data_IF_371194587154
#
_entry.id   IF_371194587154
#
_cell.length_a   1.000
_cell.length_b   1.000
_cell.length_c   1.000
_cell.angle_alpha   90.00
_cell.angle_beta   90.00
_cell.angle_gamma   90.00
#
_symmetry.space_group_name_H-M   'P 1'
#
loop_
_entity.id
_entity.type
_entity.pdbx_description
1 polymer ?
#
# COMPACT_ATOMS: atom_id res chain seq x y z
N UNK A 1 18.43 -12.13 23.95
CA UNK A 1 19.41 -12.68 22.54
C UNK A 1 19.76 -11.61 21.46
N UNK A 2 20.78 -10.98 21.49
CA UNK A 2 21.29 -10.21 20.77
C UNK A 2 21.84 -10.93 19.58
N UNK A 3 20.69 -10.57 18.31
CA UNK A 3 21.27 -11.03 17.04
C UNK A 3 21.95 -10.21 16.39
N UNK A 4 23.28 -10.68 15.97
CA UNK A 4 23.73 -9.63 15.16
C UNK A 4 23.76 -9.18 13.91
N UNK A 5 23.77 -8.24 14.15
CA UNK A 5 23.12 -6.71 13.03
C UNK A 5 24.44 -6.78 12.06
N UNK A 6 24.70 -7.88 11.30
CA UNK A 6 25.80 -7.68 9.94
C UNK A 6 25.20 -7.13 8.61
N UNK A 7 24.72 -5.67 9.03
CA UNK A 7 24.56 -4.99 8.06
C UNK A 7 24.54 -6.00 6.62
N UNK A 8 26.13 -6.26 5.91
CA UNK A 8 26.36 -6.38 5.34
C UNK A 8 25.39 -7.78 4.95
N UNK A 9 25.24 -8.74 5.74
CA UNK A 9 24.58 -10.23 5.83
C UNK A 9 22.70 -9.84 6.00
N UNK A 10 22.96 -9.19 6.37
CA UNK A 10 20.96 -8.17 6.44
C UNK A 10 21.06 -7.97 5.33
N UNK A 11 21.77 -7.69 4.12
CA UNK A 11 21.65 -7.18 2.88
C UNK A 11 21.74 -8.72 1.97
N UNK A 12 22.58 -9.96 2.01
CA UNK A 12 22.55 -10.90 1.66
C UNK A 12 21.25 -11.60 1.50
N UNK A 13 20.90 -11.66 3.08
CA UNK A 13 19.45 -12.22 3.08
C UNK A 13 18.46 -11.68 2.60
N UNK A 14 17.89 -10.55 2.86
CA UNK A 14 16.98 -9.44 2.11
C UNK A 14 16.82 -9.73 0.84
N UNK A 15 18.27 -9.38 0.32
CA UNK A 15 18.12 -9.13 -1.38
C UNK A 15 18.38 -9.98 -2.24
N UNK A 16 18.86 -11.42 -1.64
CA UNK A 16 19.04 -12.65 -2.80
C UNK A 16 20.16 -12.21 -3.66
N UNK A 17 20.52 -12.75 -4.68
CA UNK A 17 21.53 -12.89 -5.71
C UNK A 17 20.81 -11.56 -6.95
N UNK A 18 19.66 -11.74 -7.00
CA UNK A 18 19.07 -11.22 -7.48
C UNK A 18 18.57 -9.46 -7.98
N UNK A 19 17.96 -9.07 -6.44
CA UNK A 19 17.77 -7.73 -6.45
C UNK A 19 18.95 -6.87 -6.41
N UNK A 20 20.29 -6.84 -6.70
CA UNK A 20 21.12 -5.87 -6.31
C UNK A 20 21.42 -4.95 -7.67
N UNK A 21 20.76 -4.87 -8.54
CA UNK A 21 20.94 -3.69 -9.91
C UNK A 21 20.25 -2.61 -10.26
N UNK A 22 19.72 -2.35 -9.84
CA UNK A 22 18.62 -0.97 -9.90
C UNK A 22 18.08 -0.41 -9.04
N UNK A 23 18.12 -0.47 -7.47
CA UNK A 23 17.57 0.48 -6.72
C UNK A 23 17.93 0.25 -4.92
N UNK A 24 19.65 0.27 -4.60
CA UNK A 24 19.90 -0.14 -3.95
C UNK A 24 19.91 0.41 -2.64
N UNK A 25 19.27 1.75 -2.39
CA UNK A 25 19.54 2.49 -1.36
C UNK A 25 17.89 2.07 -1.04
N UNK A 26 16.73 1.69 -1.53
CA UNK A 26 15.69 1.30 -1.04
C UNK A 26 15.40 0.24 -0.91
N UNK A 27 16.14 -0.38 -1.18
CA UNK A 27 16.62 -2.02 -0.93
C UNK A 27 17.06 -2.16 0.60
N UNK A 28 18.20 -0.70 1.02
CA UNK A 28 18.88 -0.93 2.06
C UNK A 28 17.58 -0.73 3.26
N UNK A 29 16.91 0.37 2.93
CA UNK A 29 15.55 0.91 3.69
C UNK A 29 14.94 -0.24 4.09
N UNK A 30 14.40 -1.61 2.80
CA UNK A 30 13.44 -2.48 2.69
C UNK A 30 14.18 -4.00 3.84
N UNK A 31 15.52 -3.50 3.84
CA UNK A 31 16.46 -4.40 4.74
C UNK A 31 16.48 -4.01 6.16
N UNK A 32 16.17 -2.71 6.57
CA UNK A 32 16.23 -2.46 7.77
C UNK A 32 14.76 -2.51 8.62
N UNK A 33 13.93 -2.08 7.78
CA UNK A 33 12.47 -2.72 8.16
C UNK A 33 12.18 -3.60 8.73
N UNK A 34 13.00 -4.62 8.05
CA UNK A 34 12.42 -6.14 7.55
C UNK A 34 13.53 -6.90 9.20
N UNK A 35 14.74 -6.23 9.61
CA UNK A 35 15.10 -6.64 10.62
C UNK A 35 14.95 -6.17 12.07
N UNK A 36 14.99 -4.76 11.79
CA UNK A 36 14.55 -3.76 13.21
C UNK A 36 13.27 -3.87 13.72
N UNK A 37 12.73 -3.93 14.49
CA UNK A 37 11.01 -3.45 15.47
C UNK A 37 11.18 -2.21 15.33
N UNK A 38 12.51 -1.15 15.79
CA UNK A 38 12.12 -0.23 16.59
C UNK A 38 12.09 1.06 14.36
N UNK A 39 12.64 0.35 13.68
CA UNK A 39 12.61 1.23 12.25
C UNK A 39 10.84 0.71 12.10
N UNK A 40 10.48 -0.59 12.18
CA UNK A 40 9.07 -0.49 11.79
C UNK A 40 8.31 0.33 12.68
N UNK A 41 8.52 0.68 13.68
CA UNK A 41 7.78 2.03 14.77
C UNK A 41 8.03 2.88 13.87
N UNK A 42 9.46 3.96 13.92
CA UNK A 42 9.17 4.76 13.30
C UNK A 42 8.76 5.09 11.65
N UNK A 43 8.95 3.75 11.35
CA UNK A 43 7.93 3.98 9.70
C UNK A 43 6.69 3.53 9.36
N UNK A 44 5.86 2.72 10.33
CA UNK A 44 4.66 2.71 10.43
C UNK A 44 3.89 3.78 11.38
N UNK A 45 4.68 5.31 12.06
CA UNK A 45 3.61 6.53 12.31
C UNK A 45 3.27 6.84 10.28
N UNK A 46 3.87 6.13 9.25
CA UNK A 46 3.55 6.95 8.05
C UNK A 46 2.80 5.78 7.26
N UNK A 47 2.52 4.59 8.11
CA UNK A 47 1.89 3.54 7.46
C UNK A 47 2.58 2.53 6.34
N UNK A 48 4.31 3.26 6.27
CA UNK A 48 5.23 2.21 5.59
C UNK A 48 5.96 0.89 6.34
N UNK A 49 4.45 -0.18 5.61
CA UNK A 49 4.75 -1.33 5.86
C UNK A 49 5.95 -1.96 5.24
N UNK A 50 6.82 -2.85 5.84
CA UNK A 50 7.90 -3.93 4.60
C UNK A 50 6.61 -3.99 3.49
N UNK A 51 5.43 -4.77 3.30
CA UNK A 51 4.88 -4.90 2.31
C UNK A 51 4.68 -3.61 1.25
N UNK A 52 4.54 -2.63 1.72
CA UNK A 52 4.26 -0.78 0.97
C UNK A 52 5.96 -0.76 0.23
N UNK A 53 6.85 -0.64 1.31
CA UNK A 53 7.77 -0.33 1.30
C UNK A 53 8.67 -1.59 -0.61
N UNK A 54 8.09 -2.93 -0.03
CA UNK A 54 8.91 -3.88 -0.89
C UNK A 54 7.89 -3.45 -2.19
N UNK A 55 6.49 -3.16 -2.45
CA UNK A 55 5.95 -3.10 -3.58
C UNK A 55 6.55 -1.69 -4.30
N UNK A 56 6.99 -0.44 -3.64
CA UNK A 56 7.23 0.96 -3.80
C UNK A 56 8.77 0.75 -4.79
N UNK A 57 9.67 -0.46 -4.20
CA UNK A 57 10.67 -0.63 -4.76
C UNK A 57 10.72 -0.85 -6.26
N UNK A 58 10.10 -1.76 -6.52
CA UNK A 58 9.90 -2.08 -7.99
C UNK A 58 9.97 -1.47 -9.17
N UNK A 59 9.30 -0.27 -8.44
CA UNK A 59 8.88 0.92 -9.79
C UNK A 59 9.72 2.15 -9.64
N UNK A 60 11.06 2.12 -9.19
CA UNK A 60 11.81 3.20 -8.95
C UNK A 60 12.72 3.20 -10.80
N UNK A 61 13.40 4.78 -10.50
CA UNK A 61 14.55 4.46 -11.59
C UNK A 61 15.81 4.41 -10.99
N UNK A 62 16.34 3.40 -11.98
CA UNK A 62 18.20 3.05 -11.60
C UNK A 62 18.81 4.46 -10.86
N UNK A 63 19.64 4.03 -9.67
CA UNK A 63 20.13 4.65 -9.05
C UNK A 63 21.60 4.82 -9.80
N UNK A 64 22.42 5.87 -10.15
CA UNK A 64 23.50 6.45 -10.92
C UNK A 64 24.79 5.99 -9.75
N UNK A 65 25.72 4.88 -10.45
CA UNK A 65 26.92 4.93 -10.86
C UNK A 65 26.63 2.93 -9.88
N UNK A 66 28.14 2.49 -9.83
CA UNK A 66 27.92 1.26 -8.87
C UNK A 66 29.61 1.01 -8.45
N UNK A 67 29.43 0.66 -7.12
CA UNK A 67 30.92 0.72 -6.34
C UNK A 67 30.39 -0.97 -5.41
N UNK A 68 31.73 -1.29 -6.11
CA UNK A 68 32.07 -2.73 -5.41
C UNK A 68 32.50 -2.64 -3.79
N UNK A 69 31.91 -2.81 -2.45
CA UNK A 69 32.00 -2.88 -1.42
C UNK A 69 32.65 -4.33 -0.70
N UNK A 70 33.67 -5.02 -0.28
CA UNK A 70 34.37 -6.15 0.03
C UNK A 70 33.76 -5.88 1.20
N UNK A 71 33.05 -7.03 1.50
CA UNK A 71 32.74 -7.86 2.94
C UNK A 71 33.88 -8.12 4.09
N UNK A 72 34.00 -7.64 4.60
CA UNK A 72 34.61 -7.73 5.89
C UNK A 72 35.43 -8.94 6.51
N UNK A 73 34.31 -10.40 6.80
CA UNK A 73 34.73 -11.66 6.78
C UNK A 73 34.65 -12.62 6.03
N UNK A 74 34.02 -12.36 4.95
CA UNK A 74 34.12 -13.18 3.87
C UNK A 74 35.18 -13.47 2.34
N UNK A 75 36.14 -13.94 2.73
CA UNK A 75 37.63 -13.36 1.65
C UNK A 75 36.78 -13.42 0.14
N UNK A 76 36.58 -13.16 -0.83
CA UNK A 76 36.39 -13.30 -2.47
C UNK A 76 34.74 -12.81 -2.19
N UNK A 77 34.26 -12.27 -1.41
CA UNK A 77 32.75 -12.22 -1.54
C UNK A 77 32.39 -10.40 -1.82
N UNK A 78 31.90 -9.71 -2.35
CA UNK A 78 32.14 -8.03 -3.25
C UNK A 78 30.35 -8.09 -2.80
N UNK A 79 29.66 -6.96 -1.99
CA UNK A 79 28.35 -5.99 -2.42
C UNK A 79 28.35 -5.35 -4.01
N UNK A 80 27.93 -5.02 -5.40
CA UNK A 80 27.89 -4.14 -5.80
C UNK A 80 26.99 -3.57 -5.52
N UNK A 81 26.84 -2.03 -4.57
CA UNK A 81 26.19 -0.95 -4.25
C UNK A 81 25.85 0.25 -5.56
N UNK A 82 24.83 0.60 -5.24
CA UNK A 82 24.97 2.34 -5.74
C UNK A 82 25.95 3.22 -5.18
N UNK A 83 26.40 4.19 -5.69
CA UNK A 83 27.25 5.46 -5.28
C UNK A 83 26.63 5.59 -3.64
N UNK A 84 25.24 6.21 -3.70
CA UNK A 84 24.36 7.05 -2.65
C UNK A 84 24.85 5.28 -1.61
N UNK A 85 23.61 4.29 -1.92
CA UNK A 85 23.64 3.21 -0.96
C UNK A 85 25.49 2.89 -0.48
N UNK A 86 26.38 3.26 -1.39
CA UNK A 86 27.80 3.04 -0.61
C UNK A 86 28.02 4.04 0.11
N UNK A 87 28.10 5.30 -0.09
CA UNK A 87 27.74 6.36 0.58
C UNK A 87 27.41 6.24 2.09
N UNK A 88 26.20 5.84 2.12
CA UNK A 88 25.50 5.58 3.38
C UNK A 88 26.09 4.56 4.29
N UNK A 89 26.26 3.21 3.26
CA UNK A 89 27.34 2.19 4.68
C UNK A 89 28.61 2.74 5.13
N UNK A 90 29.26 3.90 4.30
CA UNK A 90 30.28 4.32 4.86
C UNK A 90 30.45 5.32 5.99
N UNK A 91 29.10 6.14 5.77
CA UNK A 91 28.66 6.97 6.68
C UNK A 91 28.25 6.62 8.01
N UNK A 92 27.33 4.97 7.87
CA UNK A 92 27.07 4.28 8.96
C UNK A 92 28.53 3.98 9.81
N UNK A 93 29.17 3.48 9.24
CA UNK A 93 30.34 2.73 9.75
C UNK A 93 31.55 4.17 10.63
N UNK A 94 31.28 4.92 10.03
CA UNK A 94 31.58 6.41 10.73
C UNK A 94 31.12 7.54 11.88
N UNK A 95 29.59 7.79 11.69
CA UNK A 95 29.15 8.83 12.42
C UNK A 95 29.17 7.80 13.63
N UNK A 96 28.49 8.34 15.02
CA UNK A 96 28.47 7.42 16.27
C UNK A 96 27.08 7.16 16.07
N UNK A 97 26.79 5.88 16.48
CA UNK A 97 25.81 5.29 16.59
C UNK A 97 24.35 5.85 17.65
N UNK A 98 23.60 5.32 17.15
CA UNK A 98 22.21 6.15 17.24
C UNK A 98 21.54 5.70 18.22
N UNK A 99 21.52 4.48 18.58
CA UNK A 99 21.17 3.50 19.05
C UNK A 99 22.43 2.76 20.58
N UNK A 100 23.37 3.33 20.35
CA UNK A 100 24.24 2.92 21.23
C UNK A 100 25.85 3.91 21.50
N UNK A 101 26.46 3.33 22.81
CA UNK A 101 27.91 4.39 22.40
C UNK A 101 28.84 3.62 21.80
N UNK A 102 30.13 4.63 22.27
CA UNK A 102 31.32 4.37 21.29
C UNK A 102 31.91 2.79 21.39
N UNK A 103 31.86 2.36 20.12
CA UNK A 103 32.49 0.89 20.74
C UNK A 103 31.50 -0.18 20.36
N UNK A 104 30.06 0.29 20.24
CA UNK A 104 28.47 -1.35 20.16
C UNK A 104 28.45 -1.33 18.42
N UNK A 105 28.56 -2.33 18.14
CA UNK A 105 27.90 -2.87 16.60
C UNK A 105 26.87 -1.90 16.12
N UNK A 106 27.34 -1.81 15.00
CA UNK A 106 25.89 -1.11 14.12
C UNK A 106 24.69 -1.87 13.52
N UNK A 107 23.66 -1.00 14.27
CA UNK A 107 22.48 -1.83 14.04
C UNK A 107 21.29 -1.01 12.62
N UNK A 108 20.51 -2.04 12.48
CA UNK A 108 19.80 -1.25 11.31
C UNK A 108 19.07 0.20 11.64
N UNK A 109 18.89 0.47 12.57
CA UNK A 109 18.34 1.96 13.09
C UNK A 109 19.63 2.78 12.21
N UNK A 110 21.10 3.00 12.78
CA UNK A 110 22.39 3.32 12.25
C UNK A 110 22.24 3.55 10.87
N UNK A 111 21.94 2.62 10.08
CA UNK A 111 22.05 2.52 8.90
C UNK A 111 20.50 3.19 8.43
N UNK A 112 19.41 3.40 8.52
CA UNK A 112 18.31 4.05 8.15
C UNK A 112 18.92 5.40 8.82
N UNK A 113 19.62 5.61 9.79
CA UNK A 113 20.09 7.58 10.42
C UNK A 113 20.74 7.60 9.06
N UNK A 114 21.95 7.28 8.60
CA UNK A 114 23.05 7.28 7.33
C UNK A 114 22.10 6.80 6.08
N UNK A 115 20.73 6.62 5.93
CA UNK A 115 20.23 7.09 4.36
C UNK A 115 19.30 8.18 4.43
N UNK A 116 19.25 8.61 5.94
CA UNK A 116 18.16 9.87 6.03
C UNK A 116 18.83 11.35 6.11
N UNK A 117 20.54 10.77 6.09
CA UNK A 117 21.61 11.78 6.14
C UNK A 117 21.94 12.58 4.90
N UNK A 118 21.23 11.84 4.00
CA UNK A 118 21.86 12.17 2.61
C UNK A 118 20.20 12.59 1.57
N UNK A 119 20.11 13.76 1.36
CA UNK A 119 18.95 14.11 0.80
C UNK A 119 19.33 13.72 -1.09
N UNK A 120 20.15 12.69 -1.67
CA UNK A 120 20.13 12.58 -2.70
C UNK A 120 19.95 11.03 -2.79
N UNK A 121 19.96 10.65 -1.66
CA UNK A 121 19.39 8.85 -1.32
C UNK A 121 18.73 8.60 -2.06
N UNK A 122 18.54 6.95 -3.02
CA UNK A 122 17.08 7.51 -3.41
C UNK A 122 16.17 6.99 -2.38
N UNK A 123 16.37 6.17 -1.74
CA UNK A 123 15.64 6.07 -0.16
C UNK A 123 15.14 7.33 0.16
N UNK A 124 15.29 8.04 0.29
CA UNK A 124 14.84 9.44 1.00
C UNK A 124 13.92 10.45 -0.29
N UNK A 125 14.09 10.32 -1.54
CA UNK A 125 13.73 10.58 -2.54
C UNK A 125 12.47 9.40 -2.99
N UNK A 126 11.92 8.41 -2.46
CA UNK A 126 11.14 7.33 -2.51
C UNK A 126 10.03 7.74 -0.72
N UNK A 127 11.00 8.07 0.36
CA UNK A 127 10.23 8.24 1.36
C UNK A 127 9.40 9.50 0.86
N UNK A 128 9.94 10.83 0.86
CA UNK A 128 9.69 11.70 0.57
C UNK A 128 8.02 12.06 -0.93
N UNK A 129 8.38 10.90 -1.50
CA UNK A 129 7.27 10.37 -2.80
C UNK A 129 6.25 9.77 -1.82
N UNK A 130 6.65 8.81 -0.77
CA UNK A 130 5.38 8.35 0.11
C UNK A 130 4.78 9.02 0.94
N UNK A 131 4.98 10.48 0.96
CA UNK A 131 4.39 11.60 1.87
C UNK A 131 5.02 12.16 3.18
N UNK A 132 6.33 11.11 3.43
CA UNK A 132 6.94 11.15 5.09
C UNK A 132 7.65 13.05 4.82
N UNK A 133 7.50 13.23 5.61
CA UNK A 133 8.01 14.51 6.31
C UNK A 133 9.87 13.65 6.71
N UNK A 134 10.73 13.56 6.13
CA UNK A 134 11.89 13.20 6.35
C UNK A 134 12.67 14.08 7.30
N UNK A 135 12.31 15.09 7.48
CA UNK A 135 13.30 15.90 8.56
C UNK A 135 12.72 15.75 9.58
N UNK A 136 11.10 15.20 9.65
CA UNK A 136 10.72 14.81 11.04
C UNK A 136 11.15 13.30 11.41
N UNK A 137 11.18 12.42 10.06
CA UNK A 137 11.60 11.04 10.72
C UNK A 137 12.98 11.07 11.20
N UNK A 138 14.50 12.06 10.26
CA UNK A 138 15.65 11.78 10.51
C UNK A 138 15.81 12.20 12.33
N UNK A 139 14.99 13.03 12.60
CA UNK A 139 14.99 13.53 14.15
C UNK A 139 14.60 12.64 14.97
N UNK A 140 13.67 11.94 14.53
CA UNK A 140 12.69 10.88 15.53
C UNK A 140 14.07 9.74 15.51
N UNK A 141 14.82 9.32 14.22
CA UNK A 141 15.49 8.40 14.10
C UNK A 141 16.93 8.54 15.07
N UNK A 142 16.75 9.95 15.37
CA UNK A 142 17.77 10.72 15.95
C UNK A 142 18.12 10.35 17.91
N UNK A 143 16.72 11.04 17.93
CA UNK A 143 15.99 11.21 19.40
C UNK A 143 15.67 9.84 19.65
N UNK A 144 15.70 9.42 19.13
CA UNK A 144 15.05 7.43 19.65
C UNK A 144 13.40 7.12 20.17
N UNK A 145 12.65 8.67 19.14
CA UNK A 145 11.62 8.64 19.49
C UNK A 145 10.51 8.70 18.50
N UNK A 146 9.32 8.04 18.84
CA UNK A 146 8.35 7.56 17.81
C UNK A 146 7.80 8.99 17.35
N UNK A 147 7.99 8.97 15.75
CA UNK A 147 6.87 10.55 15.28
C UNK A 147 5.88 10.70 15.71
N UNK A 148 5.25 11.62 16.26
CA UNK A 148 3.98 11.98 16.53
C UNK A 148 3.30 12.33 14.97
N UNK A 149 2.69 11.75 14.19
CA UNK A 149 1.89 11.91 12.75
C UNK A 149 0.80 11.51 13.07
N UNK A 150 -0.31 12.85 12.78
CA UNK A 150 -2.01 12.48 12.64
C UNK A 150 -2.11 11.81 11.71
N UNK A 151 -2.99 10.87 12.07
CA UNK A 151 -3.46 9.88 10.88
C UNK A 151 -4.60 10.31 10.10
N UNK A 152 -4.25 10.39 9.01
CA UNK A 152 -4.81 11.31 7.85
C UNK A 152 -6.20 10.26 7.13
N UNK A 153 -6.23 9.16 7.86
CA UNK A 153 -7.72 8.58 7.86
C UNK A 153 -8.48 8.91 8.41
N UNK A 154 -9.72 8.53 8.70
CA UNK A 154 -10.34 9.19 9.74
C UNK A 154 -10.83 7.75 10.54
N UNK A 155 -11.27 7.32 11.94
CA UNK A 155 -10.97 6.16 12.96
C UNK A 155 -12.27 5.07 12.04
N UNK A 156 -13.20 5.67 11.29
CA UNK A 156 -14.04 3.98 10.59
C UNK A 156 -13.30 3.88 9.28
N UNK A 157 -11.99 4.25 8.68
CA UNK A 157 -11.52 3.85 7.84
C UNK A 157 -9.74 2.86 8.03
N UNK A 158 -9.90 3.12 8.91
CA UNK A 158 -8.66 2.64 9.93
C UNK A 158 -8.42 0.86 9.23
N UNK A 159 -9.75 0.17 9.83
CA UNK A 159 -9.70 -0.94 9.48
C UNK A 159 -9.30 -1.45 8.02
N UNK A 160 -10.15 -0.52 6.68
CA UNK A 160 -9.77 -0.46 5.06
C UNK A 160 -8.07 -0.10 5.47
N UNK A 161 -7.66 1.27 5.75
CA UNK A 161 -5.89 1.25 5.48
C UNK A 161 -5.37 -0.15 6.15
N UNK A 162 -5.52 -0.66 7.54
CA UNK A 162 -5.01 -1.73 7.97
C UNK A 162 -5.07 -2.68 7.20
N UNK A 163 -5.69 -2.88 6.41
CA UNK A 163 -5.81 -4.78 5.34
C UNK A 163 -5.57 -3.40 4.14
N UNK A 164 -5.09 -2.40 3.83
CA UNK A 164 -5.06 -2.06 2.37
C UNK A 164 -3.17 -2.04 2.59
N UNK A 165 -2.45 -1.85 3.83
CA UNK A 165 -0.96 -1.43 4.03
C UNK A 165 -0.35 -3.12 4.78
N UNK A 166 -1.22 -4.07 4.54
CA UNK A 166 -0.62 -5.08 5.27
C UNK A 166 -0.95 -5.56 6.41
N UNK A 167 -1.20 -4.81 7.76
CA UNK A 167 -1.57 -4.69 9.25
C UNK A 167 -2.34 -5.51 9.57
N UNK A 168 -3.25 -5.81 8.84
CA UNK A 168 -4.94 -6.42 8.42
C UNK A 168 -4.52 -7.34 7.73
N UNK A 169 -5.14 -9.01 8.00
CA UNK A 169 -5.48 -9.75 6.94
C UNK A 169 -6.96 -10.10 6.51
N UNK A 170 -7.41 -9.98 5.62
CA UNK A 170 -8.87 -10.81 5.39
C UNK A 170 -9.01 -12.05 5.42
N UNK A 171 -10.11 -12.12 6.50
CA UNK A 171 -10.58 -13.70 6.78
C UNK A 171 -11.17 -14.03 5.42
N UNK A 172 -11.21 -15.28 4.77
CA UNK A 172 -11.47 -15.84 3.68
C UNK A 172 -13.19 -16.61 4.11
N UNK A 173 -14.24 -16.23 3.66
CA UNK A 173 -15.14 -16.87 4.03
C UNK A 173 -15.61 -17.44 3.04
N UNK A 174 -15.48 -17.23 1.68
CA UNK A 174 -16.13 -18.54 0.92
C UNK A 174 -14.90 -19.00 0.11
N UNK A 175 -15.14 -20.45 -0.42
CA UNK A 175 -14.14 -20.92 -1.51
C UNK A 175 -13.67 -20.09 -2.67
N UNK A 176 -14.16 -19.33 -2.96
CA UNK A 176 -13.91 -18.46 -4.24
C UNK A 176 -12.83 -17.44 -3.42
N UNK A 177 -13.42 -16.89 -2.17
CA UNK A 177 -12.16 -15.70 -1.76
C UNK A 177 -11.20 -16.43 -0.85
N UNK A 178 -11.11 -17.77 -0.65
CA UNK A 178 -10.09 -18.70 -0.30
C UNK A 178 -8.83 -18.69 -1.11
N UNK A 179 -8.79 -19.02 -2.59
CA UNK A 179 -7.84 -19.01 -3.94
C UNK A 179 -7.44 -17.24 -3.85
N UNK A 180 -8.41 -16.36 -3.58
CA UNK A 180 -8.11 -14.59 -3.78
C UNK A 180 -7.13 -14.70 -2.67
N UNK A 181 -7.29 -15.31 -1.32
CA UNK A 181 -6.66 -14.78 -0.62
C UNK A 181 -5.47 -16.03 -0.03
N UNK A 182 -5.22 -16.58 -0.72
CA UNK A 182 -4.36 -17.44 -0.85
C UNK A 182 -3.23 -16.86 -1.81
N UNK A 183 -4.02 -16.36 -3.06
CA UNK A 183 -2.93 -15.79 -4.42
C UNK A 183 -2.62 -14.24 -3.21
N UNK A 184 -3.48 -13.83 -2.72
CA UNK A 184 -2.49 -12.78 -2.08
C UNK A 184 -1.78 -12.97 -0.95
N UNK A 185 -1.87 -14.32 -0.32
CA UNK A 185 -0.55 -14.72 0.64
C UNK A 185 1.12 -15.28 -0.35
N UNK A 186 0.47 -15.97 -1.24
CA UNK A 186 1.72 -16.63 -1.98
C UNK A 186 2.48 -15.25 -3.18
N UNK A 187 1.67 -14.21 -3.20
CA UNK A 187 2.58 -13.33 -4.26
C UNK A 187 2.54 -11.83 -3.51
N UNK A 188 3.25 -11.18 -3.44
CA UNK A 188 3.48 -10.09 -3.03
C UNK A 188 2.91 -9.02 -4.22
N UNK A 189 1.40 -9.21 -4.04
CA UNK A 189 0.97 -7.88 -5.42
C UNK A 189 0.93 -6.83 -5.06
N UNK A 190 1.20 -5.62 -5.75
CA UNK A 190 0.70 -4.28 -5.27
C UNK A 190 -0.96 -4.62 -5.05
N UNK A 191 -1.15 -4.62 -3.95
CA UNK A 191 -2.41 -4.48 -3.95
C UNK A 191 -3.37 -3.70 -4.40
N UNK A 192 -2.85 -2.68 -4.19
CA UNK A 192 -3.38 -0.89 -4.24
C UNK A 192 -3.80 -1.06 -6.02
N UNK A 193 -2.57 -2.10 -6.26
CA UNK A 193 -2.60 -2.07 -8.02
C UNK A 193 -4.46 -2.83 -8.41
N UNK A 194 -5.19 -3.04 -7.17
CA UNK A 194 -6.19 -4.38 -7.89
C UNK A 194 -7.37 -3.56 -7.48
N UNK A 195 -8.12 -2.30 -7.32
CA UNK A 195 -9.19 -1.83 -6.43
C UNK A 195 -10.16 -2.21 -6.13
N UNK A 196 -10.37 -3.23 -7.47
CA UNK A 196 -12.22 -3.86 -7.54
C UNK A 196 -11.98 -5.31 -6.88
N UNK A 197 -10.41 -5.69 -6.77
CA UNK A 197 -10.53 -6.97 -5.57
C UNK A 197 -10.77 -6.21 -4.23
N UNK A 198 -10.03 -4.79 -4.31
CA UNK A 198 -9.94 -4.37 -2.57
C UNK A 198 -11.63 -3.78 -2.21
N UNK A 199 -12.14 -3.54 -3.20
CA UNK A 199 -13.61 -3.05 -3.12
C UNK A 199 -14.55 -4.44 -2.69
N UNK A 200 -14.48 -5.64 -3.37
CA UNK A 200 -14.53 -6.94 -2.91
C UNK A 200 -14.91 -7.35 -1.61
N UNK A 201 -13.17 -7.25 -1.10
CA UNK A 201 -12.97 -8.23 0.24
C UNK A 201 -13.59 -7.03 1.11
N UNK A 202 -13.23 -5.91 0.88
CA UNK A 202 -14.52 -4.87 1.56
C UNK A 202 -15.64 -4.90 2.26
N UNK A 203 -16.15 -4.93 1.00
CA UNK A 203 -17.80 -5.41 1.13
C UNK A 203 -17.91 -6.61 1.39
N UNK A 204 -17.03 -8.00 1.21
CA UNK A 204 -17.04 -9.21 2.60
C UNK A 204 -17.21 -9.03 3.62
N UNK A 205 -16.08 -8.32 4.52
CA UNK A 205 -15.68 -7.50 5.43
C UNK A 205 -17.20 -7.03 6.45
N UNK A 206 -17.86 -6.42 5.57
CA UNK A 206 -18.40 -5.17 6.05
C UNK A 206 -19.97 -6.26 6.17
N UNK A 207 -19.88 -7.18 5.03
CA UNK A 207 -21.00 -8.28 5.20
C UNK A 207 -20.85 -9.11 6.65
N UNK A 208 -19.66 -9.08 6.41
CA UNK A 208 -19.43 -10.06 7.32
C UNK A 208 -19.46 -9.75 8.69
N UNK A 209 -19.50 -8.48 9.41
CA UNK A 209 -19.54 -8.08 10.59
C UNK A 209 -21.29 -7.64 11.21
N UNK A 210 -22.26 -7.86 9.79
CA UNK A 210 -23.66 -7.91 9.94
C UNK A 210 -23.84 -9.59 9.93
N UNK A 211 -23.16 -10.47 9.72
CA UNK A 211 -23.22 -12.09 9.22
C UNK A 211 -24.37 -12.35 8.67
N UNK A 212 -24.16 -11.69 7.38
CA UNK A 212 -24.75 -11.93 6.68
C UNK A 212 -24.26 -11.68 4.64
N UNK A 213 -24.80 -12.51 3.94
CA UNK A 213 -24.38 -12.21 2.39
C UNK A 213 -24.04 -11.23 1.71
N UNK A 214 -22.71 -10.63 0.94
CA UNK A 214 -22.72 -9.51 0.33
C UNK A 214 -23.84 -9.13 -0.81
N UNK A 215 -24.10 -7.98 -0.57
CA UNK A 215 -25.43 -7.05 -1.38
C UNK A 215 -24.18 -6.29 -2.19
N UNK A 216 -24.93 -5.51 -3.53
CA UNK A 216 -24.82 -4.43 -4.04
C UNK A 216 -24.16 -3.11 -3.84
N UNK A 217 -24.99 -2.83 -2.74
CA UNK A 217 -24.45 -2.18 -1.64
C UNK A 217 -23.38 -1.69 -0.93
N UNK A 218 -23.04 -3.22 -0.43
CA UNK A 218 -21.81 -3.40 0.40
C UNK A 218 -20.67 -2.91 -0.56
N UNK A 219 -20.42 -3.60 -2.07
CA UNK A 219 -19.45 -3.76 -2.57
C UNK A 219 -19.37 -2.09 -3.38
N UNK A 220 -20.61 -1.20 -3.25
CA UNK A 220 -20.59 0.35 -3.53
C UNK A 220 -19.91 0.74 -2.71
N UNK A 221 -20.18 0.63 -1.44
CA UNK A 221 -19.90 1.08 0.47
C UNK A 221 -17.75 0.53 -0.09
N UNK A 222 -17.97 -0.59 -0.04
CA UNK A 222 -16.27 -1.18 -0.27
C UNK A 222 -15.63 -0.75 -0.98
N UNK A 223 -15.77 -0.15 -2.33
CA UNK A 223 -15.27 1.07 -3.33
C UNK A 223 -15.19 1.73 -2.75
N UNK A 224 -15.64 2.77 -2.57
CA UNK A 224 -15.89 4.19 -1.80
C UNK A 224 -14.78 4.41 -0.50
N UNK A 225 -15.08 3.32 0.42
CA UNK A 225 -13.86 3.46 1.30
C UNK A 225 -12.40 3.13 0.90
N UNK A 226 -12.21 2.07 -0.13
CA UNK A 226 -11.30 1.84 -0.38
C UNK A 226 -10.69 2.95 -1.16
N UNK A 227 -11.78 3.76 -1.88
CA UNK A 227 -11.25 5.28 -3.05
C UNK A 227 -10.75 6.09 -1.94
N UNK A 228 -11.57 6.35 -0.52
CA UNK A 228 -10.85 7.57 0.21
C UNK A 228 -9.65 6.80 0.71
N UNK A 229 -9.22 5.54 1.32
CA UNK A 229 -8.00 5.26 1.81
C UNK A 229 -7.11 5.60 0.53
N UNK A 230 -7.34 5.13 -1.00
CA UNK A 230 -6.20 5.34 -1.64
C UNK A 230 -5.96 6.72 -1.68
N UNK A 231 -7.00 7.85 -1.90
CA UNK A 231 -6.12 9.47 -1.85
C UNK A 231 -5.57 9.69 -0.56
N UNK A 232 -5.81 9.35 0.75
CA UNK A 232 -4.91 9.33 1.72
C UNK A 232 -3.03 8.85 1.76
N UNK A 233 -3.46 8.21 0.58
CA UNK A 233 -2.16 7.30 0.68
C UNK A 233 -1.66 7.11 -0.89
N UNK A 234 -1.16 8.41 -1.51
CA UNK A 234 -1.08 8.78 -3.07
C UNK A 234 0.20 7.32 -3.73
N UNK A 235 0.64 7.34 -2.51
CA UNK A 235 2.15 6.23 -2.89
C UNK A 235 1.47 5.00 -3.10
N UNK A 236 0.56 4.23 -2.48
CA UNK A 236 -0.31 3.22 -2.84
C UNK A 236 -0.48 2.81 -4.44
N UNK A 237 -1.08 3.63 -4.86
CA UNK A 237 -1.84 4.08 -6.06
C UNK A 237 -0.92 4.69 -6.99
N UNK A 238 0.59 4.50 -6.81
CA UNK A 238 1.17 4.87 -8.23
C UNK A 238 1.63 3.72 -9.20
N UNK A 239 0.98 4.56 -10.56
CA UNK A 239 1.08 3.60 -11.65
C UNK A 239 -0.38 3.38 -12.36
N UNK A 240 -1.32 3.52 -10.72
CA UNK A 240 -2.66 3.01 -11.20
C UNK A 240 -3.87 3.57 -10.55
N UNK A 241 -3.64 5.11 -10.45
CA UNK A 241 -4.50 6.00 -10.11
C UNK A 241 -5.78 6.39 -10.96
N UNK A 242 -5.80 6.17 -12.30
CA UNK A 242 -6.89 5.56 -13.14
C UNK A 242 -7.98 4.59 -13.00
N UNK A 243 -7.17 3.38 -12.28
CA UNK A 243 -7.85 2.17 -11.94
C UNK A 243 -9.46 2.21 -10.79
N UNK A 244 -8.73 3.65 -10.13
CA UNK A 244 -9.64 4.43 -9.04
C UNK A 244 -11.01 5.34 -9.28
N UNK A 245 -11.19 5.71 -11.15
CA UNK A 245 -11.48 6.48 -11.83
C UNK A 245 -13.57 6.24 -11.07
N UNK A 246 -13.71 5.11 -10.82
CA UNK A 246 -15.74 4.92 -10.48
C UNK A 246 -15.69 5.31 -9.09
N UNK A 247 -14.64 4.99 -8.17
CA UNK A 247 -15.02 5.62 -7.02
C UNK A 247 -14.66 7.58 -6.96
N UNK A 248 -13.93 8.20 -7.37
CA UNK A 248 -13.60 9.58 -7.81
C UNK A 248 -15.36 10.25 -8.77
N UNK A 249 -16.04 8.94 -9.63
CA UNK A 249 -16.81 9.58 -9.97
C UNK A 249 -17.99 9.89 -9.23
N UNK A 250 -17.65 8.89 -8.40
CA UNK A 250 -19.16 8.73 -7.16
C UNK A 250 -18.65 9.82 -6.07
N UNK A 251 -17.41 10.30 -5.58
CA UNK A 251 -17.11 11.73 -4.91
C UNK A 251 -17.75 12.71 -5.64
N UNK A 252 -17.59 13.11 -6.31
CA UNK A 252 -17.54 13.88 -7.61
C UNK A 252 -18.95 14.48 -8.03
N UNK A 253 -20.14 13.30 -7.71
CA UNK A 253 -21.23 13.24 -7.88
C UNK A 253 -21.88 13.57 -6.26
N UNK A 254 -21.01 14.20 -5.42
CA UNK A 254 -21.65 13.99 -3.97
C UNK A 254 -21.92 12.77 -2.98
N UNK A 255 -21.37 11.59 -3.76
CA UNK A 255 -21.69 10.37 -2.92
C UNK A 255 -20.28 10.06 -2.51
N UNK A 256 -20.00 10.21 -1.30
CA UNK A 256 -19.37 9.41 -0.18
C UNK A 256 -19.67 8.34 0.85
N UNK A 257 -18.55 7.58 1.17
CA UNK A 257 -18.84 6.64 2.23
C UNK A 257 -19.34 6.60 3.21
N UNK A 258 -19.82 7.95 3.47
CA UNK A 258 -20.45 8.33 5.21
C UNK A 258 -21.67 8.80 4.77
N UNK A 259 -22.20 9.26 3.66
CA UNK A 259 -23.44 9.21 3.15
C UNK A 259 -24.17 7.90 2.68
N UNK A 260 -23.36 7.20 2.06
CA UNK A 260 -23.69 5.53 1.81
C UNK A 260 -23.49 5.09 2.81
N UNK A 261 -23.43 4.96 3.95
CA UNK A 261 -23.48 4.26 4.98
C UNK A 261 -24.69 4.82 6.01
N UNK A 262 -25.31 5.74 6.06
CA UNK A 262 -25.83 6.43 6.79
C UNK A 262 -27.43 6.15 6.08
N UNK A 263 -26.88 6.31 4.62
CA UNK A 263 -28.27 5.82 4.05
C UNK A 263 -28.54 4.04 3.94
N UNK A 264 -27.77 3.29 4.09
CA UNK A 264 -27.80 1.64 4.65
C UNK A 264 -28.24 1.56 5.80
N UNK A 265 -28.33 2.15 6.97
CA UNK A 265 -28.41 2.41 8.17
C UNK A 265 -30.30 2.54 8.57
N UNK A 266 -30.45 4.06 7.20
CA UNK A 266 -31.38 4.36 7.50
C UNK A 266 -33.21 3.70 6.76
N UNK A 267 -32.46 2.69 6.08
CA UNK A 267 -33.41 2.14 4.79
C UNK A 267 -32.58 0.94 4.12
N UNK A 268 -33.78 -0.22 4.31
CA UNK A 268 -33.91 -1.40 3.39
C UNK A 268 -34.15 -0.82 1.96
N UNK A 269 -32.98 -1.19 1.34
CA UNK A 269 -33.01 -1.07 -0.35
C UNK A 269 -33.96 -2.74 -1.10
N UNK A 270 -33.94 -3.73 -0.03
CA UNK A 270 -34.72 -4.61 -0.38
C UNK A 270 -33.52 -6.13 -1.22
N UNK A 271 -33.99 -6.60 -2.14
CA UNK A 271 -33.02 -7.75 -2.68
C UNK A 271 -32.47 -7.23 -4.07
N UNK A 272 -30.76 -7.79 -3.87
CA UNK A 272 -30.33 -7.64 -5.63
C UNK A 272 -31.14 -8.79 -6.44
N UNK A 273 -31.47 -8.41 -7.69
CA UNK A 273 -32.02 -8.79 -8.70
C UNK A 273 -30.63 -9.77 -9.31
N UNK A 274 -29.18 -9.28 -9.35
CA UNK A 274 -28.30 -9.84 -9.90
C UNK A 274 -27.60 -9.69 -8.40
N UNK A 275 -27.12 -11.18 -7.99
CA UNK A 275 -26.07 -11.25 -6.95
C UNK A 275 -24.59 -10.91 -7.20
N UNK A 276 -23.89 -10.02 -6.36
CA UNK A 276 -23.02 -9.08 -6.03
C UNK A 276 -21.93 -10.39 -7.16
N UNK A 277 -21.92 -11.20 -6.85
CA UNK A 277 -20.71 -12.43 -7.00
C UNK A 277 -20.64 -12.83 -8.90
N UNK A 278 -22.03 -12.42 -9.58
CA UNK A 278 -21.99 -12.46 -10.93
C UNK A 278 -21.59 -10.62 -11.58
N UNK A 279 -21.84 -10.16 -10.76
CA UNK A 279 -21.80 -9.03 -11.83
C UNK A 279 -19.72 -8.52 -11.30
N UNK A 280 -19.54 -9.53 -10.34
CA UNK A 280 -17.64 -9.51 -10.14
C UNK A 280 -16.71 -10.16 -10.32
N UNK A 281 -18.09 -11.14 -11.61
CA UNK A 281 -17.22 -11.92 -12.71
C UNK A 281 -16.11 -11.47 -13.15
N UNK A 282 -15.08 -12.04 -13.09
CA UNK A 282 -14.13 -11.45 -14.01
C UNK A 282 -13.62 -9.90 -14.34
N UNK A 283 -14.14 -9.17 -13.37
CA UNK A 283 -13.26 -7.67 -12.94
C UNK A 283 -12.36 -7.70 -12.07
N UNK A 284 -11.08 -9.08 -11.65
CA UNK A 284 -10.25 -8.61 -11.08
C UNK A 284 -8.81 -7.74 -12.10
N UNK A 285 -8.98 -7.95 -13.23
CA UNK A 285 -8.47 -7.40 -14.05
C UNK A 285 -8.44 -5.67 -14.42
N UNK A 286 -9.99 -5.26 -13.76
CA UNK A 286 -10.34 -4.12 -14.63
C UNK A 286 -10.31 -3.04 -13.75
N UNK A 287 -10.61 -1.63 -13.43
CA UNK A 287 -10.46 -0.65 -12.96
C UNK A 287 -11.99 -0.37 -12.36
N UNK A 288 -12.23 0.02 -11.09
CA UNK A 288 -13.26 0.84 -10.43
C UNK A 288 -14.64 1.20 -10.99
N UNK A 289 -13.77 1.72 -12.32
CA UNK A 289 -15.20 2.47 -13.49
C UNK A 289 -16.20 1.53 -14.42
N UNK A 290 -15.16 0.20 -14.76
CA UNK A 290 -16.14 -0.59 -15.08
C UNK A 290 -16.74 -1.75 -13.69
N UNK A 291 -16.50 -1.65 -12.55
CA UNK A 291 -16.81 -2.05 -11.57
C UNK A 291 -18.49 -1.05 -11.49
N UNK A 292 -18.37 0.01 -11.27
CA UNK A 292 -19.27 0.82 -11.43
C UNK A 292 -20.04 0.62 -12.45
N UNK A 293 -19.74 0.87 -14.07
CA UNK A 293 -21.08 0.53 -15.36
C UNK A 293 -22.00 -1.09 -14.85
N UNK A 294 -20.88 -1.86 -13.91
CA UNK A 294 -21.53 -3.26 -14.00
C UNK A 294 -22.22 -2.86 -12.87
N UNK A 295 -22.57 -2.19 -11.80
CA UNK A 295 -23.29 -2.19 -10.60
C UNK A 295 -24.47 -1.53 -11.19
N UNK A 296 -24.38 -0.26 -12.02
CA UNK A 296 -25.13 0.31 -12.69
C UNK A 296 -26.37 -0.05 -13.59
N UNK A 297 -25.82 -1.18 -14.17
CA UNK A 297 -26.14 -2.03 -15.43
C UNK A 297 -27.31 -2.96 -14.71
N UNK A 298 -27.50 -3.06 -13.65
CA UNK A 298 -28.58 -4.00 -13.16
C UNK A 298 -29.78 -2.70 -12.58
N UNK A 299 -30.69 -2.24 -12.70
CA UNK A 299 -31.32 -1.45 -12.50
C UNK A 299 -32.41 -2.05 -10.87
N UNK A 300 -32.57 -3.59 -10.85
CA UNK A 300 -33.09 -3.84 -10.10
C UNK A 300 -31.91 -4.35 -8.63
N UNK A 301 -30.77 -3.31 -8.53
CA UNK A 301 -29.48 -3.61 -8.04
C UNK A 301 -30.15 -2.51 -6.57
N UNK A 302 -29.39 -3.59 -5.21
CA UNK A 302 -29.45 -2.31 -3.70
C UNK A 302 -28.71 -0.86 -4.46
N UNK A 303 -27.57 -1.36 -4.75
CA UNK A 303 -26.70 -0.27 -5.31
C UNK A 303 -27.41 0.82 -5.74
N UNK A 304 -28.39 0.99 -7.22
CA UNK A 304 -28.80 1.52 -7.73
C UNK A 304 -30.01 2.41 -7.14
N UNK A 305 -30.65 1.60 -6.59
CA UNK A 305 -31.74 1.82 -5.37
C UNK A 305 -30.87 2.63 -4.52
N UNK A 306 -29.85 2.90 -3.82
CA UNK A 306 -29.11 3.58 -2.80
C UNK A 306 -28.74 4.85 -2.99
N UNK A 307 -28.44 4.87 -4.73
CA UNK A 307 -27.97 5.71 -5.26
C UNK A 307 -28.85 6.56 -5.26
N UNK A 308 -30.06 6.60 -5.94
CA UNK A 308 -31.24 7.31 -6.50
C UNK A 308 -31.89 7.81 -4.81
N UNK A 309 -31.90 6.98 -4.30
CA UNK A 309 -32.59 7.62 -2.77
C UNK A 309 -31.19 9.08 -2.02
N UNK A 310 -30.06 8.35 -2.77
CA UNK A 310 -28.80 9.66 -2.24
C UNK A 310 -29.09 10.89 -3.23
N UNK A 311 -30.42 11.19 -4.26
CA UNK A 311 -30.63 11.88 -5.35
C UNK A 311 -29.72 12.18 -6.52
N UNK A 312 -28.84 11.01 -6.63
CA UNK A 312 -27.84 10.78 -7.85
C UNK A 312 -28.90 10.09 -9.06
N UNK A 313 -28.64 10.41 -10.27
CA UNK A 313 -29.05 9.81 -11.71
C UNK A 313 -28.12 8.19 -11.79
N UNK A 314 -28.50 7.53 -11.60
CA UNK A 314 -27.35 6.56 -11.84
C UNK A 314 -27.21 6.31 -13.10
N UNK A 315 -28.27 6.75 -14.46
CA UNK A 315 -27.78 7.13 -16.02
C UNK A 315 -26.83 7.99 -15.69
N UNK A 316 -26.22 8.92 -15.29
CA UNK A 316 -25.44 10.33 -15.62
C UNK A 316 -23.94 9.74 -15.30
N UNK A 317 -24.17 8.84 -13.95
CA UNK A 317 -23.17 8.49 -13.71
C UNK A 317 -21.88 6.89 -14.65
N UNK A 318 -22.99 6.59 -15.65
CA UNK A 318 -22.35 5.49 -16.65
C UNK A 318 -21.51 6.44 -17.38
N UNK A 319 -19.82 5.63 -17.82
CA UNK A 319 -19.27 6.38 -18.86
C UNK A 319 -20.18 6.17 -20.26
N UNK A 320 -20.38 7.77 -20.82
CA UNK A 320 -20.91 7.46 -21.75
C UNK A 320 -19.64 6.57 -23.19
N UNK A 321 -20.46 5.84 -23.51
CA UNK A 321 -19.60 4.72 -24.76
C UNK A 321 -18.45 5.78 -25.24
N UNK A 322 -17.56 6.01 -25.37
CA UNK A 322 -17.11 6.41 -26.36
C UNK A 322 -16.15 5.86 -27.38
N UNK A 323 -15.92 6.25 -29.03
CA UNK A 323 -15.25 5.19 -29.31
C UNK A 323 -14.18 4.32 -28.84
N UNK A 324 -14.12 3.01 -28.35
CA UNK A 324 -13.28 2.35 -28.20
C UNK A 324 -11.86 2.96 -28.75
N UNK A 325 -11.13 3.19 -27.97
CA UNK A 325 -9.17 3.64 -28.06
C UNK A 325 -8.75 3.01 -27.97
N UNK A 326 -8.21 2.66 -29.27
CA UNK A 326 -7.17 1.22 -29.81
C UNK A 326 -6.21 1.34 -28.55
N UNK A 327 -5.98 0.96 -27.18
CA UNK A 327 -4.42 0.78 -26.87
C UNK A 327 -3.86 -0.07 -27.95
N UNK A 328 -2.60 0.84 -28.15
CA UNK A 328 -1.66 0.34 -28.85
C UNK A 328 -0.90 -0.80 -28.15
N UNK A 329 -0.36 -1.93 -28.42
CA UNK A 329 0.79 -3.00 -27.63
C UNK A 329 1.96 -2.53 -27.83
#
# INVERSE_FOLDING_TARGET
MTSDFRADQALLTALGPVCARRHVSTHLLLACISKDDRVQEFLASYDLTTQVIRQGVGGMDEEPGKVEIALAEQEGRSLTLSTAGAAAFARCRAQPSVTGGQGVERSPTDLLAALLDDPSCGAVSYLSGCGVDVVALQRAVWSGRVPDVEDPVPPELRSTRDALVGRRRYKPRELGQFWTSMLVRAMPMNAAAHPVLWARLEAGELAGQHRRKVRTDDVLLGMLRTYAVAQAYPHMTGGVKGDYDGGRVLVEAGVDHVRVRAAMEGTDFGRDTVPPRELLKDTMASGTSDLLDRLLGEPGNRSVRLLAALGVEPAALRRTAGPADTRVA
#
